data_IF_140772914303
#
_entry.id   IF_140772914303
#
_cell.length_a   1.000
_cell.length_b   1.000
_cell.length_c   1.000
_cell.angle_alpha   90.00
_cell.angle_beta   90.00
_cell.angle_gamma   90.00
#
_symmetry.space_group_name_H-M   'P 1'
#
loop_
_entity.id
_entity.type
_entity.pdbx_description
1 polymer ?
#
# COMPACT_ATOMS: atom_id res chain seq x y z
N UNK A 1 4.26 -68.10 83.29
CA UNK A 1 5.12 -67.72 84.83
C UNK A 1 5.83 -68.21 85.71
N UNK A 2 4.53 -69.59 85.94
CA UNK A 2 4.74 -70.48 86.61
C UNK A 2 5.36 -71.94 86.31
N UNK A 3 5.45 -72.01 84.94
CA UNK A 3 6.64 -73.29 84.30
C UNK A 3 7.97 -72.86 84.26
N UNK A 4 7.92 -71.58 84.34
CA UNK A 4 9.43 -70.49 83.63
C UNK A 4 10.22 -70.78 84.90
N UNK A 5 9.58 -71.02 86.39
CA UNK A 5 10.06 -70.70 87.63
C UNK A 5 10.23 -72.08 88.08
N UNK A 6 9.36 -73.14 87.94
CA UNK A 6 9.71 -74.34 87.97
C UNK A 6 11.23 -74.83 87.22
N UNK A 7 10.94 -74.59 86.19
CA UNK A 7 12.10 -74.55 85.48
C UNK A 7 13.23 -74.55 86.13
N UNK A 8 13.70 -73.08 86.51
CA UNK A 8 14.70 -72.93 87.53
C UNK A 8 15.02 -73.30 88.33
N UNK A 9 13.80 -73.45 88.93
CA UNK A 9 14.10 -74.96 90.15
C UNK A 9 14.97 -75.99 89.91
N UNK A 10 14.30 -76.73 88.89
CA UNK A 10 14.75 -77.57 88.60
C UNK A 10 16.60 -77.59 88.22
N UNK A 11 16.79 -76.79 87.69
CA UNK A 11 17.82 -76.28 87.39
C UNK A 11 18.83 -75.86 88.11
N UNK A 12 18.39 -75.69 89.41
CA UNK A 12 19.20 -75.19 90.63
C UNK A 12 19.78 -76.73 91.16
N UNK A 13 18.49 -77.83 90.95
CA UNK A 13 19.24 -78.72 91.63
C UNK A 13 20.49 -78.70 90.57
N UNK A 14 19.99 -79.20 89.44
CA UNK A 14 21.13 -79.81 88.53
C UNK A 14 22.75 -79.09 88.97
N UNK A 15 22.29 -77.79 88.95
CA UNK A 15 23.66 -76.73 89.06
C UNK A 15 24.64 -77.16 90.42
N UNK A 16 23.39 -77.88 91.80
CA UNK A 16 24.27 -78.17 92.75
C UNK A 16 24.84 -79.48 92.71
N UNK A 17 24.08 -80.22 92.07
CA UNK A 17 24.69 -81.79 91.69
C UNK A 17 26.21 -81.78 90.81
N UNK A 18 26.44 -80.78 89.69
CA UNK A 18 27.70 -80.78 88.75
C UNK A 18 28.72 -79.61 89.58
N UNK A 19 28.39 -78.65 89.78
CA UNK A 19 28.98 -77.46 90.43
C UNK A 19 29.32 -77.35 92.14
N UNK A 20 28.62 -78.27 92.80
CA UNK A 20 28.62 -77.99 94.39
C UNK A 20 28.34 -76.75 94.67
N UNK A 21 27.53 -75.78 93.79
CA UNK A 21 27.50 -74.52 94.42
C UNK A 21 25.82 -74.37 94.38
N UNK A 22 25.48 -73.48 95.37
CA UNK A 22 23.57 -72.98 95.87
C UNK A 22 23.66 -71.81 95.24
N UNK A 23 22.50 -71.73 94.27
CA UNK A 23 21.50 -70.86 94.21
C UNK A 23 20.05 -71.09 94.99
N UNK A 24 19.60 -70.07 95.02
CA UNK A 24 18.31 -70.30 95.79
C UNK A 24 17.35 -69.42 95.36
N UNK A 25 16.12 -70.45 94.85
CA UNK A 25 14.80 -70.03 94.04
C UNK A 25 13.69 -69.43 95.25
N UNK A 26 13.36 -68.22 95.43
CA UNK A 26 12.34 -67.76 96.38
C UNK A 26 11.76 -67.52 96.07
N UNK A 27 10.25 -67.28 96.46
CA UNK A 27 8.95 -67.04 96.45
C UNK A 27 9.10 -65.15 95.61
N UNK A 28 10.49 -64.59 96.12
CA UNK A 28 10.80 -63.01 95.76
C UNK A 28 11.16 -62.92 94.50
N UNK A 29 12.12 -63.92 94.12
CA UNK A 29 12.15 -63.98 92.64
C UNK A 29 11.60 -64.14 91.47
N UNK A 30 10.27 -64.91 91.87
CA UNK A 30 8.94 -64.92 90.96
C UNK A 30 8.10 -63.63 90.91
N UNK A 31 8.25 -63.18 92.25
CA UNK A 31 7.29 -61.75 92.58
C UNK A 31 8.14 -60.65 91.38
N UNK A 32 9.83 -60.49 91.56
CA UNK A 32 10.61 -60.20 90.49
C UNK A 32 10.60 -60.29 89.79
N UNK A 33 10.56 -61.54 88.82
CA UNK A 33 10.28 -61.66 87.53
C UNK A 33 8.64 -61.63 87.23
N UNK A 34 7.91 -61.47 87.48
CA UNK A 34 6.77 -61.15 87.62
C UNK A 34 6.56 -59.88 86.96
N UNK A 35 7.34 -58.90 88.03
CA UNK A 35 7.50 -57.41 88.10
C UNK A 35 7.82 -57.19 86.73
N UNK A 36 9.01 -57.57 86.61
CA UNK A 36 9.89 -57.00 85.47
C UNK A 36 9.51 -57.34 84.30
N UNK A 37 9.02 -58.47 84.37
CA UNK A 37 7.94 -58.81 82.78
C UNK A 37 6.78 -57.44 82.44
N UNK A 38 6.01 -57.43 83.58
CA UNK A 38 4.92 -56.59 83.31
C UNK A 38 5.61 -55.25 82.94
N UNK A 39 6.63 -55.22 83.56
CA UNK A 39 7.66 -52.99 83.43
C UNK A 39 8.01 -53.60 81.62
N UNK A 40 8.69 -54.73 81.24
CA UNK A 40 8.88 -54.46 79.98
C UNK A 40 7.60 -54.95 79.14
N UNK A 41 7.10 -55.47 79.60
CA UNK A 41 5.93 -55.95 78.42
C UNK A 41 4.72 -54.09 78.13
N UNK A 42 4.98 -53.42 79.64
CA UNK A 42 4.49 -52.18 79.12
C UNK A 42 5.66 -51.24 78.26
N UNK A 43 6.55 -51.14 78.89
CA UNK A 43 7.63 -50.49 77.78
C UNK A 43 7.37 -50.74 76.25
N UNK A 44 7.58 -52.14 75.73
CA UNK A 44 8.11 -52.70 74.59
C UNK A 44 5.98 -52.55 73.70
N UNK A 45 5.07 -52.65 74.29
CA UNK A 45 3.50 -52.16 74.29
C UNK A 45 4.00 -50.46 73.35
N UNK A 46 4.13 -50.07 74.40
CA UNK A 46 4.49 -48.09 74.42
C UNK A 46 5.59 -48.14 73.17
N UNK A 47 5.83 -49.09 72.84
CA UNK A 47 7.13 -48.61 71.56
C UNK A 47 6.32 -48.95 70.37
N UNK A 48 5.94 -49.99 70.28
CA UNK A 48 5.21 -50.76 69.06
C UNK A 48 3.84 -49.63 68.84
N UNK A 49 3.15 -49.26 69.85
CA UNK A 49 1.85 -48.36 69.75
C UNK A 49 2.72 -46.51 69.19
N UNK A 50 3.90 -46.16 69.58
CA UNK A 50 4.45 -45.14 69.55
C UNK A 50 4.91 -45.55 67.67
N UNK A 51 5.34 -46.50 67.78
CA UNK A 51 5.91 -47.10 65.70
C UNK A 51 4.86 -47.06 65.17
N UNK A 52 3.70 -47.60 65.44
CA UNK A 52 2.40 -47.86 64.63
C UNK A 52 1.78 -46.75 64.31
N UNK A 53 1.30 -45.61 65.90
CA UNK A 53 1.07 -44.48 65.35
C UNK A 53 2.28 -43.13 64.72
N UNK A 54 3.46 -43.68 64.59
CA UNK A 54 3.94 -43.02 63.40
C UNK A 54 3.84 -43.66 62.38
N UNK A 55 3.61 -44.80 61.98
CA UNK A 55 3.64 -44.97 60.32
C UNK A 55 2.35 -44.83 59.90
N UNK A 56 1.18 -44.34 60.69
CA UNK A 56 -0.25 -44.16 60.30
C UNK A 56 -0.10 -42.59 59.82
N UNK A 57 0.24 -41.90 60.68
CA UNK A 57 0.69 -40.72 60.60
C UNK A 57 1.44 -40.39 58.95
N UNK A 58 2.55 -41.22 58.83
CA UNK A 58 3.23 -41.21 57.52
C UNK A 58 2.29 -41.84 56.17
N UNK A 59 1.55 -43.01 56.49
CA UNK A 59 0.62 -43.16 55.53
C UNK A 59 -0.36 -42.55 55.32
N UNK A 60 -1.07 -41.69 56.01
CA UNK A 60 -2.23 -40.84 56.00
C UNK A 60 -1.51 -39.86 54.94
N UNK A 61 -0.49 -39.32 54.93
CA UNK A 61 0.06 -37.97 54.46
C UNK A 61 0.23 -38.76 53.20
N UNK A 62 0.80 -39.98 53.05
CA UNK A 62 1.16 -40.34 51.41
C UNK A 62 0.12 -40.65 50.74
N UNK A 63 -1.60 -41.40 50.99
CA UNK A 63 -2.48 -41.38 50.53
C UNK A 63 -2.96 -39.68 50.59
N UNK A 64 -2.77 -38.61 51.21
CA UNK A 64 -3.20 -37.37 51.30
C UNK A 64 -2.56 -36.96 49.59
N UNK A 65 -1.06 -36.68 49.87
CA UNK A 65 -0.25 -36.54 48.49
C UNK A 65 0.01 -37.37 47.58
N UNK A 66 -1.03 -38.47 47.23
CA UNK A 66 -1.12 -39.14 45.98
C UNK A 66 -2.87 -39.24 45.57
N UNK A 67 -3.46 -38.58 46.54
CA UNK A 67 -4.82 -37.82 46.33
C UNK A 67 -4.29 -36.02 45.58
N UNK A 68 -4.01 -35.56 46.08
CA UNK A 68 -3.59 -34.05 45.35
C UNK A 68 -3.08 -33.96 44.31
N UNK A 69 -1.96 -34.71 44.26
CA UNK A 69 -0.87 -35.48 42.65
C UNK A 69 -2.08 -35.92 41.60
N UNK A 70 -3.51 -36.70 41.89
CA UNK A 70 -4.17 -37.25 41.02
C UNK A 70 -4.61 -35.94 40.35
N UNK A 71 -5.03 -35.28 41.67
CA UNK A 71 -5.84 -33.56 41.14
C UNK A 71 -5.08 -32.74 39.92
N UNK A 72 -3.91 -32.36 40.33
CA UNK A 72 -3.12 -31.82 39.90
C UNK A 72 -3.01 -32.19 38.21
N UNK A 73 -2.54 -33.94 38.45
CA UNK A 73 -2.52 -34.39 36.97
C UNK A 73 -3.76 -34.38 35.99
N UNK A 74 -5.05 -34.03 36.61
CA UNK A 74 -6.32 -33.47 36.13
C UNK A 74 -6.78 -32.34 35.26
N UNK A 75 -6.02 -31.66 36.47
CA UNK A 75 -5.86 -29.95 35.89
C UNK A 75 -5.29 -29.54 34.61
N UNK A 76 -3.52 -30.37 34.68
CA UNK A 76 -2.97 -30.64 34.43
C UNK A 76 -3.07 -30.76 32.25
N UNK A 77 -3.94 -32.31 32.20
CA UNK A 77 -4.30 -32.68 31.57
C UNK A 77 -5.70 -31.85 30.59
N UNK A 78 -6.37 -30.59 31.23
CA UNK A 78 -7.42 -30.07 31.26
C UNK A 78 -6.69 -28.70 30.52
N UNK A 79 -5.55 -28.08 31.22
CA UNK A 79 -4.76 -26.81 30.74
C UNK A 79 -3.74 -27.26 29.28
N UNK A 80 -3.56 -28.66 29.69
CA UNK A 80 -2.81 -29.17 27.89
C UNK A 80 -3.55 -28.49 26.61
N UNK A 81 -4.83 -29.47 26.67
CA UNK A 81 -5.48 -28.84 25.86
C UNK A 81 -6.27 -27.75 25.51
N UNK A 82 -6.07 -27.19 26.46
CA UNK A 82 -5.91 -25.15 25.92
C UNK A 82 -5.00 -24.86 25.63
N UNK A 83 -3.78 -25.12 26.24
CA UNK A 83 -2.81 -24.81 25.46
C UNK A 83 -2.31 -25.21 23.76
N UNK A 84 -2.91 -26.63 23.50
CA UNK A 84 -2.45 -27.34 22.30
C UNK A 84 -3.61 -26.60 21.62
N UNK A 85 -4.86 -26.34 21.84
CA UNK A 85 -5.84 -25.25 21.38
C UNK A 85 -5.19 -23.98 20.28
N UNK A 86 -4.63 -23.01 21.78
CA UNK A 86 -4.41 -21.74 21.74
C UNK A 86 -3.22 -22.08 20.64
N UNK A 87 -2.27 -22.95 20.83
CA UNK A 87 -1.13 -23.31 20.04
C UNK A 87 -1.17 -23.19 17.92
N UNK A 88 -2.99 -24.03 18.00
CA UNK A 88 -3.16 -24.15 16.87
C UNK A 88 -3.62 -23.24 16.00
N UNK A 89 -4.40 -22.15 16.54
CA UNK A 89 -4.85 -20.97 16.52
C UNK A 89 -3.82 -20.06 15.90
N UNK A 90 -2.78 -19.85 17.43
CA UNK A 90 -2.18 -19.40 16.75
C UNK A 90 -0.56 -19.22 15.75
N UNK A 91 -0.96 -20.76 15.18
CA UNK A 91 -0.04 -20.93 14.15
C UNK A 91 -1.07 -20.57 12.73
N UNK A 92 -2.23 -20.62 13.02
CA UNK A 92 -3.23 -20.64 11.70
C UNK A 92 -2.89 -18.88 11.76
N UNK A 93 -2.97 -18.13 12.94
CA UNK A 93 -2.93 -16.56 12.78
C UNK A 93 -1.69 -16.49 12.04
N UNK A 94 -0.08 -16.81 12.42
CA UNK A 94 1.20 -16.34 11.78
C UNK A 94 0.97 -17.30 10.23
N UNK A 95 0.33 -17.86 9.89
CA UNK A 95 -0.06 -18.18 8.29
C UNK A 95 -0.93 -17.01 7.56
N UNK A 96 -1.83 -16.76 8.25
CA UNK A 96 -3.06 -15.32 7.68
C UNK A 96 -1.81 -14.40 7.09
N UNK A 97 -0.80 -13.66 8.50
CA UNK A 97 -0.09 -13.06 8.60
C UNK A 97 0.91 -12.50 7.72
N UNK A 98 1.94 -14.01 7.43
CA UNK A 98 2.62 -14.05 6.70
C UNK A 98 1.83 -13.98 4.87
N UNK A 99 0.93 -14.45 4.51
CA UNK A 99 0.70 -14.37 3.33
C UNK A 99 -0.38 -12.87 3.27
N UNK A 100 -1.07 -12.07 4.10
CA UNK A 100 -0.81 -11.07 4.32
C UNK A 100 0.25 -9.72 3.75
N UNK A 101 1.51 -10.26 4.78
CA UNK A 101 2.52 -9.46 4.64
C UNK A 101 3.11 -9.72 3.10
N UNK A 102 3.07 -10.90 2.75
CA UNK A 102 3.14 -11.26 1.37
C UNK A 102 2.73 -10.16 0.10
N UNK A 103 1.23 -10.43 0.66
CA UNK A 103 0.81 -9.37 -0.54
C UNK A 103 0.53 -8.27 -0.30
N UNK A 104 1.12 -7.18 0.69
CA UNK A 104 0.87 -6.17 1.32
C UNK A 104 2.35 -5.82 0.35
N UNK A 105 3.36 -6.32 0.69
CA UNK A 105 4.87 -6.23 0.28
C UNK A 105 4.90 -5.99 -1.13
N UNK A 106 3.91 -6.88 -2.01
CA UNK A 106 4.59 -6.87 -3.24
C UNK A 106 3.17 -5.73 -4.08
N UNK A 107 1.80 -5.47 -3.10
CA UNK A 107 1.12 -3.88 -4.11
C UNK A 107 2.26 -2.80 -3.16
N UNK A 108 2.71 -3.02 -2.46
CA UNK A 108 3.71 -1.43 -2.34
C UNK A 108 4.57 -1.52 -2.88
N UNK A 109 5.21 -2.59 -3.70
CA UNK A 109 6.20 -2.54 -4.59
C UNK A 109 5.57 -1.91 -6.08
N UNK A 110 4.50 -2.69 -6.17
CA UNK A 110 3.72 -2.21 -7.40
C UNK A 110 3.60 -1.00 -7.60
N UNK A 111 2.95 -0.29 -6.02
CA UNK A 111 2.79 0.94 -6.38
C UNK A 111 3.75 1.99 -6.09
N UNK A 112 5.07 1.89 -5.54
CA UNK A 112 6.17 2.72 -5.70
C UNK A 112 6.97 2.94 -6.90
N UNK A 113 6.86 1.24 -7.95
CA UNK A 113 6.90 1.51 -9.07
C UNK A 113 6.41 2.64 -10.14
N UNK A 114 5.16 2.17 -10.04
CA UNK A 114 4.05 3.38 -10.64
C UNK A 114 4.08 4.61 -10.44
N UNK A 115 4.36 5.14 -8.98
CA UNK A 115 4.80 6.30 -8.25
C UNK A 115 5.85 7.02 -8.72
N UNK A 116 6.83 5.83 -9.13
CA UNK A 116 8.40 6.35 -9.82
C UNK A 116 7.78 7.10 -11.67
N UNK A 117 7.37 5.95 -11.91
CA UNK A 117 6.56 6.38 -13.16
C UNK A 117 5.64 7.11 -13.45
N UNK A 118 4.88 7.46 -12.68
CA UNK A 118 4.18 9.08 -12.41
C UNK A 118 4.67 10.39 -12.44
N UNK A 119 5.46 10.14 -11.85
CA UNK A 119 6.75 11.10 -11.63
C UNK A 119 7.58 11.66 -12.51
N UNK A 120 7.54 10.78 -13.19
CA UNK A 120 8.52 11.18 -14.68
C UNK A 120 7.70 11.24 -15.68
N UNK A 121 6.28 10.68 -15.80
CA UNK A 121 5.27 11.13 -16.57
C UNK A 121 4.91 12.93 -16.45
N UNK A 122 4.95 12.90 -14.97
CA UNK A 122 4.56 14.35 -14.51
C UNK A 122 5.52 15.19 -15.27
N UNK A 123 6.53 14.93 -15.13
CA UNK A 123 7.93 16.04 -15.19
C UNK A 123 7.58 16.25 -16.71
N UNK A 124 7.58 15.32 -17.48
CA UNK A 124 7.83 15.18 -18.97
C UNK A 124 6.67 16.18 -19.59
N UNK A 125 5.40 16.09 -18.93
CA UNK A 125 3.81 16.82 -19.39
C UNK A 125 4.08 18.05 -18.69
N UNK A 126 5.12 18.60 -17.44
CA UNK A 126 4.97 19.84 -17.29
C UNK A 126 6.26 20.43 -18.26
N UNK A 127 7.11 19.53 -18.82
CA UNK A 127 8.04 20.57 -20.07
C UNK A 127 6.80 20.37 -21.18
N UNK A 128 6.45 19.52 -21.61
CA UNK A 128 5.51 19.97 -23.40
C UNK A 128 4.84 20.94 -23.04
N UNK A 129 3.96 20.67 -21.44
CA UNK A 129 3.00 22.13 -21.22
C UNK A 129 3.59 23.27 -21.43
N UNK A 130 4.87 23.51 -20.93
CA UNK A 130 5.07 24.55 -20.85
C UNK A 130 5.85 24.74 -22.34
N UNK A 131 5.96 24.54 -22.88
CA UNK A 131 6.64 24.64 -24.29
C UNK A 131 5.48 24.97 -25.28
N UNK A 132 4.29 24.25 -25.37
CA UNK A 132 2.85 24.54 -25.90
C UNK A 132 2.20 26.17 -25.05
N UNK A 133 2.62 26.59 -24.07
CA UNK A 133 2.00 27.87 -23.42
C UNK A 133 3.10 28.93 -23.94
N UNK A 134 4.71 28.65 -24.01
CA UNK A 134 5.24 29.79 -24.87
C UNK A 134 4.89 29.79 -26.11
N UNK A 135 4.40 28.74 -27.33
CA UNK A 135 4.12 28.77 -28.70
C UNK A 135 3.05 29.75 -28.75
N UNK A 136 1.87 29.56 -27.51
CA UNK A 136 0.73 29.96 -27.51
C UNK A 136 0.96 31.53 -27.77
N UNK A 137 1.83 31.77 -26.49
CA UNK A 137 2.22 33.04 -25.98
C UNK A 137 2.83 33.70 -27.36
N UNK A 138 3.25 33.25 -28.46
CA UNK A 138 3.74 33.73 -29.29
C UNK A 138 3.23 33.80 -30.56
N UNK A 139 2.13 33.21 -30.38
CA UNK A 139 1.01 33.43 -32.04
C UNK A 139 -0.29 34.02 -31.54
N UNK A 140 -1.15 34.28 -29.90
CA UNK A 140 -1.69 35.51 -29.55
C UNK A 140 -1.05 37.19 -30.26
N UNK A 141 0.06 37.50 -30.30
CA UNK A 141 0.12 38.87 -30.79
C UNK A 141 0.29 39.00 -31.90
N UNK A 142 0.53 37.66 -33.05
CA UNK A 142 0.51 37.85 -34.44
C UNK A 142 -0.91 37.94 -34.98
N UNK A 143 -1.67 37.33 -34.09
CA UNK A 143 -3.13 37.09 -34.67
C UNK A 143 -3.99 38.83 -34.42
N UNK A 144 -3.62 39.40 -33.24
CA UNK A 144 -4.39 40.55 -32.72
C UNK A 144 -3.91 41.55 -33.89
N UNK A 145 -2.41 41.39 -33.85
CA UNK A 145 -1.94 42.78 -34.77
C UNK A 145 -2.28 42.28 -36.35
N UNK A 146 -3.03 41.27 -36.61
CA UNK A 146 -3.52 40.98 -38.19
C UNK A 146 -4.78 41.33 -38.41
N UNK A 147 -5.39 41.37 -36.78
CA UNK A 147 -7.21 41.42 -36.86
C UNK A 147 -6.58 43.37 -36.63
N UNK A 148 -5.80 44.06 -36.14
CA UNK A 148 -6.17 45.46 -35.91
C UNK A 148 -6.25 46.03 -37.51
N UNK A 149 -4.77 44.77 -38.67
CA UNK A 149 -4.48 45.39 -39.87
C UNK A 149 -5.69 45.03 -40.44
N UNK A 150 -6.90 44.49 -40.52
CA UNK A 150 -8.19 44.72 -41.30
C UNK A 150 -9.27 45.23 -40.69
N UNK A 151 -8.89 46.30 -39.54
CA UNK A 151 -9.89 47.16 -38.35
C UNK A 151 -9.66 48.27 -39.67
N UNK A 152 -7.79 48.85 -39.55
CA UNK A 152 -7.33 49.76 -40.79
C UNK A 152 -7.82 50.00 -42.06
N UNK A 153 -8.83 48.61 -42.34
CA UNK A 153 -8.59 49.07 -43.93
C UNK A 153 -10.39 49.36 -43.71
N UNK A 154 -10.53 50.48 -44.97
CA UNK A 154 -11.79 51.00 -45.07
C UNK A 154 -12.37 50.62 -46.14
N UNK A 155 -13.99 50.29 -46.27
CA UNK A 155 -14.82 50.06 -47.00
C UNK A 155 -14.26 50.24 -48.77
N UNK A 156 -14.45 52.03 -48.39
CA UNK A 156 -13.09 52.34 -50.00
C UNK A 156 -12.01 51.92 -50.39
N UNK A 157 -11.29 51.12 -49.51
CA UNK A 157 -10.26 51.02 -50.14
C UNK A 157 -10.50 49.07 -50.75
N UNK A 158 -11.34 48.42 -50.27
CA UNK A 158 -11.93 47.43 -50.64
C UNK A 158 -12.39 47.26 -52.26
N UNK A 159 -13.54 48.79 -52.15
CA UNK A 159 -13.78 49.35 -53.71
C UNK A 159 -12.63 49.55 -54.57
N UNK A 160 -11.71 50.33 -53.95
CA UNK A 160 -10.56 50.33 -54.77
C UNK A 160 -9.99 48.76 -55.50
N UNK A 161 -9.46 48.02 -54.88
CA UNK A 161 -9.30 47.05 -55.06
C UNK A 161 -10.24 45.95 -56.10
N UNK A 162 -11.54 46.05 -56.01
CA UNK A 162 -12.66 45.71 -56.72
C UNK A 162 -12.75 46.60 -58.12
N UNK A 163 -12.51 47.50 -58.19
CA UNK A 163 -12.17 48.47 -59.39
C UNK A 163 -11.47 48.16 -60.72
N UNK A 164 -10.39 47.35 -60.38
CA UNK A 164 -9.21 47.29 -60.93
C UNK A 164 -9.77 46.19 -62.26
N UNK A 165 -9.91 46.38 -63.62
CA UNK A 165 -10.39 45.26 -64.84
C UNK A 165 -9.19 44.28 -64.48
N UNK A 166 -7.50 44.56 -64.24
CA UNK A 166 -6.70 43.63 -64.30
C UNK A 166 -5.46 43.87 -63.18
N UNK A 167 -6.16 43.37 -62.10
CA UNK A 167 -5.27 43.39 -61.05
C UNK A 167 -3.42 43.33 -61.60
N UNK A 168 -2.76 43.82 -60.75
CA UNK A 168 -1.31 43.64 -60.25
C UNK A 168 -1.06 42.05 -59.67
N UNK A 169 -0.43 41.18 -60.72
CA UNK A 169 -0.22 39.70 -59.79
C UNK A 169 -0.06 39.62 -58.59
N UNK A 170 0.58 40.48 -57.76
CA UNK A 170 0.64 40.67 -56.27
C UNK A 170 -0.63 40.40 -55.44
N UNK A 171 -1.41 41.42 -56.44
CA UNK A 171 -3.07 41.71 -55.27
C UNK A 171 -3.41 40.91 -55.78
N UNK A 172 -3.55 39.83 -56.85
CA UNK A 172 -4.30 38.75 -57.41
C UNK A 172 -3.82 37.66 -56.45
N UNK A 173 -2.51 37.43 -56.42
CA UNK A 173 -2.19 36.60 -55.41
C UNK A 173 -3.12 36.32 -53.77
N UNK A 174 -2.89 37.57 -53.08
CA UNK A 174 -2.95 38.13 -52.04
C UNK A 174 -4.66 37.71 -52.31
N UNK A 175 -5.59 38.03 -53.12
CA UNK A 175 -7.34 37.90 -52.87
C UNK A 175 -7.44 36.70 -53.39
N UNK A 176 -6.45 35.55 -54.10
CA UNK A 176 -6.18 34.29 -53.95
C UNK A 176 -6.38 33.49 -52.68
N UNK A 177 -5.27 33.85 -52.10
CA UNK A 177 -4.84 33.30 -51.09
C UNK A 177 -6.21 33.62 -49.52
N UNK A 178 -6.69 34.88 -49.67
CA UNK A 178 -7.96 35.01 -48.93
C UNK A 178 -9.06 33.76 -49.39
N UNK A 179 -9.36 34.02 -50.80
CA UNK A 179 -10.27 32.77 -51.25
C UNK A 179 -10.09 31.25 -50.38
N UNK A 180 -8.99 30.95 -50.77
CA UNK A 180 -8.25 29.75 -50.66
C UNK A 180 -8.70 28.65 -48.87
N UNK A 181 -8.52 30.52 -48.06
CA UNK A 181 -8.73 30.34 -46.61
C UNK A 181 -10.01 30.33 -46.55
N UNK A 182 -11.10 31.37 -46.78
CA UNK A 182 -12.87 30.97 -47.12
C UNK A 182 -13.31 29.74 -47.28
N UNK A 183 -12.23 28.71 -48.18
CA UNK A 183 -13.03 27.24 -48.57
C UNK A 183 -13.81 27.58 -49.92
N UNK A 184 -13.57 28.88 -50.81
CA UNK A 184 -14.69 28.83 -51.53
C UNK A 184 -13.71 28.35 -53.19
N UNK A 185 -14.69 28.08 -53.27
CA UNK A 185 -14.16 26.43 -54.88
C UNK A 185 -13.81 27.27 -56.24
N UNK A 186 -14.01 28.53 -56.55
CA UNK A 186 -13.42 29.57 -57.53
C UNK A 186 -12.25 30.42 -57.03
N UNK A 187 -11.24 29.13 -56.82
CA UNK A 187 -9.93 30.11 -56.60
C UNK A 187 -9.35 30.80 -58.15
N UNK A 188 -10.18 31.75 -58.68
CA UNK A 188 -9.64 32.75 -59.32
C UNK A 188 -10.02 34.33 -59.39
N UNK A 189 -9.29 35.15 -59.82
CA UNK A 189 -9.49 36.80 -59.56
C UNK A 189 -11.13 37.00 -59.61
N UNK A 190 -11.74 36.39 -60.66
CA UNK A 190 -13.42 36.62 -60.66
C UNK A 190 -14.23 36.03 -59.46
N UNK A 191 -13.71 35.38 -58.71
CA UNK A 191 -14.56 34.07 -57.69
C UNK A 191 -14.13 35.31 -56.11
N UNK A 192 -12.85 35.50 -56.33
CA UNK A 192 -12.15 37.33 -55.16
C UNK A 192 -13.37 38.23 -55.52
N UNK A 193 -13.11 38.62 -56.49
CA UNK A 193 -14.28 39.89 -56.92
C UNK A 193 -15.48 40.06 -56.38
N UNK A 194 -15.95 38.57 -56.53
CA UNK A 194 -17.21 38.19 -56.04
C UNK A 194 -17.27 38.24 -54.41
N UNK A 195 -16.39 37.51 -53.88
CA UNK A 195 -16.32 37.73 -52.65
C UNK A 195 -16.24 38.96 -51.96
N UNK A 196 -15.11 39.78 -52.69
CA UNK A 196 -15.10 41.25 -52.22
C UNK A 196 -16.41 42.37 -52.48
N UNK A 197 -17.20 41.51 -53.19
CA UNK A 197 -18.31 42.51 -53.18
C UNK A 197 -20.05 42.77 -52.16
N UNK A 198 -19.62 41.60 -50.89
CA UNK A 198 -20.21 41.69 -50.08
C UNK A 198 -19.39 42.78 -48.77
N UNK A 199 -20.95 43.55 -49.00
CA UNK A 199 -20.83 44.23 -47.55
C UNK A 199 -20.23 43.80 -46.26
N UNK A 200 -20.69 42.78 -45.87
CA UNK A 200 -19.80 41.94 -44.82
C UNK A 200 -18.20 41.27 -44.66
N UNK A 201 -17.94 41.67 -45.74
CA UNK A 201 -16.64 40.82 -46.06
C UNK A 201 -15.44 41.38 -44.98
N UNK A 202 -15.40 42.17 -44.77
CA UNK A 202 -14.31 42.66 -43.69
C UNK A 202 -14.89 41.96 -42.24
N UNK A 203 -16.17 41.88 -42.02
CA UNK A 203 -16.97 41.41 -40.41
C UNK A 203 -16.26 39.85 -41.00
N UNK A 204 -16.67 39.21 -42.02
CA UNK A 204 -16.38 37.93 -41.72
C UNK A 204 -14.89 37.32 -41.99
N UNK A 205 -14.12 38.27 -41.99
CA UNK A 205 -12.57 37.75 -42.15
C UNK A 205 -12.10 37.77 -40.71
N UNK A 206 -12.95 39.01 -39.71
CA UNK A 206 -12.69 38.85 -38.62
C UNK A 206 -13.60 38.22 -37.55
N UNK A 207 -14.99 38.00 -37.90
CA UNK A 207 -15.44 36.62 -37.27
C UNK A 207 -14.78 35.17 -38.12
N UNK A 208 -13.97 35.31 -38.44
CA UNK A 208 -13.16 33.56 -39.12
C UNK A 208 -12.77 33.02 -38.16
N UNK A 209 -13.62 31.62 -38.44
CA UNK A 209 -13.21 30.18 -37.53
C UNK A 209 -11.63 29.66 -37.68
N UNK A 210 -11.00 29.90 -37.09
CA UNK A 210 -9.66 29.79 -36.77
C UNK A 210 -9.28 28.64 -36.97
N UNK A 211 -10.28 27.86 -36.22
CA UNK A 211 -9.89 25.85 -35.62
C UNK A 211 -10.53 25.38 -37.15
N UNK A 212 -11.25 25.77 -37.75
CA UNK A 212 -11.45 25.19 -38.92
C UNK A 212 -10.87 25.13 -40.43
N UNK A 213 -9.50 25.55 -40.48
CA UNK A 213 -8.82 25.22 -41.28
C UNK A 213 -8.27 24.03 -41.46
N UNK A 214 -8.05 23.53 -42.66
CA UNK A 214 -7.93 22.21 -43.08
C UNK A 214 -6.35 22.15 -43.33
N UNK A 215 -5.57 21.64 -43.09
CA UNK A 215 -4.14 21.28 -43.31
C UNK A 215 -3.81 21.17 -45.00
N UNK A 216 -4.96 21.09 -45.70
CA UNK A 216 -4.71 21.18 -47.34
C UNK A 216 -4.69 22.36 -47.38
N UNK A 217 -5.42 23.11 -46.86
CA UNK A 217 -5.79 24.87 -47.60
C UNK A 217 -4.45 25.83 -46.72
N UNK A 218 -4.31 25.31 -45.60
CA UNK A 218 -2.37 25.84 -45.13
C UNK A 218 -1.49 25.68 -46.19
N UNK A 219 -1.59 24.00 -46.29
CA UNK A 219 -0.35 23.49 -47.32
C UNK A 219 -0.38 24.43 -48.61
N UNK A 220 -1.76 25.25 -49.50
CA UNK A 220 -1.58 25.63 -50.41
C UNK A 220 -1.80 26.90 -50.36
N UNK A 221 -1.53 27.77 -49.05
CA UNK A 221 -1.60 29.15 -49.04
C UNK A 221 -0.01 29.43 -48.69
N UNK A 222 0.71 28.43 -48.28
CA UNK A 222 1.89 28.16 -47.89
C UNK A 222 2.90 28.49 -49.49
N UNK A 223 2.33 27.94 -50.10
CA UNK A 223 2.98 27.76 -51.60
C UNK A 223 3.38 28.97 -52.11
N UNK A 224 2.06 30.15 -52.24
CA UNK A 224 2.65 31.24 -52.37
C UNK A 224 3.38 32.10 -51.71
N UNK A 225 3.65 31.69 -50.48
CA UNK A 225 4.77 32.34 -49.47
C UNK A 225 6.05 32.31 -50.06
N UNK A 226 6.43 31.13 -50.91
CA UNK A 226 7.52 30.88 -51.31
C UNK A 226 8.06 31.58 -52.51
N UNK A 227 7.32 32.51 -52.82
CA UNK A 227 7.77 33.21 -53.71
C UNK A 227 8.49 34.50 -53.52
N UNK A 228 9.64 34.65 -53.57
CA UNK A 228 10.64 35.97 -52.62
C UNK A 228 10.07 37.52 -52.57
N UNK A 229 9.14 38.05 -54.05
CA UNK A 229 8.17 38.92 -54.39
C UNK A 229 6.99 38.98 -53.46
N UNK A 230 6.63 37.76 -52.66
CA UNK A 230 5.38 38.21 -51.81
C UNK A 230 5.79 38.52 -50.64
N UNK A 231 5.90 39.72 -50.44
CA UNK A 231 6.19 40.16 -49.09
C UNK A 231 5.48 41.13 -48.87
N UNK A 232 4.85 41.75 -47.59
CA UNK A 232 4.00 42.93 -47.48
C UNK A 232 4.34 44.23 -47.71
N UNK A 233 5.64 44.54 -47.77
CA UNK A 233 6.56 45.19 -48.11
C UNK A 233 6.44 45.61 -49.58
N UNK A 234 6.45 44.50 -50.38
CA UNK A 234 6.44 44.76 -51.87
C UNK A 234 4.94 45.17 -52.43
N UNK A 235 3.96 44.22 -51.77
CA UNK A 235 2.16 44.34 -51.82
C UNK A 235 2.02 46.09 -51.20
N UNK A 236 2.54 46.72 -50.43
CA UNK A 236 2.12 47.80 -49.98
C UNK A 236 2.60 48.81 -50.56
N UNK A 237 3.46 48.42 -51.74
CA UNK A 237 4.48 49.43 -52.35
C UNK A 237 2.94 49.48 -53.80
N UNK A 238 2.78 48.55 -54.59
CA UNK A 238 1.46 48.03 -55.25
C UNK A 238 -0.19 48.49 -54.45
N UNK A 239 -0.36 48.27 -53.37
CA UNK A 239 -1.36 48.41 -52.52
C UNK A 239 -1.69 48.17 -51.36
N UNK A 240 -2.10 49.54 -50.38
CA UNK A 240 -1.88 49.60 -48.93
C UNK A 240 -3.05 48.41 -48.67
N UNK A 241 -4.21 48.21 -49.04
CA UNK A 241 -5.40 47.56 -49.18
C UNK A 241 -5.27 46.09 -49.16
N UNK A 242 -4.06 45.83 -50.01
CA UNK A 242 -3.68 44.50 -50.44
C UNK A 242 -2.47 43.82 -49.14
N UNK A 243 -1.72 45.14 -48.73
CA UNK A 243 -0.88 44.71 -47.29
C UNK A 243 -1.44 44.76 -46.43
N UNK A 244 -2.69 44.95 -46.07
CA UNK A 244 -3.41 44.73 -44.75
C UNK A 244 -3.84 43.06 -44.99
N UNK A 245 -4.46 42.54 -45.95
CA UNK A 245 -5.19 41.44 -46.33
C UNK A 245 -3.93 40.56 -46.37
N UNK A 246 -3.00 40.79 -46.82
CA UNK A 246 -1.55 39.76 -46.38
C UNK A 246 -1.27 39.57 -45.17
N UNK A 247 -1.11 40.60 -44.78
CA UNK A 247 -0.90 40.42 -42.89
C UNK A 247 -1.27 39.79 -42.19
N UNK A 248 -3.02 39.86 -42.76
CA UNK A 248 -4.02 39.10 -42.23
C UNK A 248 -4.00 37.22 -42.69
N UNK A 249 -3.44 37.38 -44.08
CA UNK A 249 -3.47 35.69 -44.37
C UNK A 249 -1.96 35.35 -43.67
N UNK A 250 -0.87 35.96 -43.43
CA UNK A 250 -0.03 35.56 -43.03
C UNK A 250 0.23 35.02 -41.21
N UNK A 251 -1.00 35.95 -40.65
CA UNK A 251 -0.98 35.16 -39.15
C UNK A 251 -2.27 34.32 -38.80
N UNK A 252 -2.81 33.90 -39.79
CA UNK A 252 -3.90 32.48 -40.24
C UNK A 252 -3.08 31.37 -40.42
N UNK A 253 -1.31 31.38 -40.82
CA UNK A 253 -0.88 30.30 -41.64
C UNK A 253 0.63 30.39 -40.85
#
# INVERSE_FOLDING_TARGET
>A
FVLVHESVRSASTKYQEQLRRYNYVTPKNYLDFISNYKRSLGGNRTRIDEMATRLDGGLQKLIQAAKEVDEMQKELKEAKVVVEKATVECNELIEVITKNTAEVESKQGAAQAKEEQLSKDSATIAVEKKEAEEALEQAIPALEEAAAALLDLKKDDITEIRSFAKPHILVQKVCECVVILRGLKDVSWSGAKAMMADGRFLQSLLDFDKDGLKEKQMKQVKEYFKDPKFTVLDIKGVSTAGAGLLKWVSAMV
#
